data_IF_098173889261
#
_entry.id   IF_098173889261
#
_cell.length_a   1.000
_cell.length_b   1.000
_cell.length_c   1.000
_cell.angle_alpha   90.00
_cell.angle_beta   90.00
_cell.angle_gamma   90.00
#
_symmetry.space_group_name_H-M   'P 1'
#
loop_
_entity.id
_entity.type
_entity.pdbx_description
1 polymer ?
#
# COMPACT_ATOMS: atom_id res chain seq x y z
N UNK A 1 -5.81 -26.33 -6.51
CA UNK A 1 -6.79 -25.66 -6.14
C UNK A 1 -6.74 -24.15 -5.94
N UNK A 2 -7.82 -23.46 -6.47
CA UNK A 2 -7.25 -22.31 -6.76
C UNK A 2 -7.84 -21.32 -5.48
N UNK A 3 -7.22 -20.51 -4.72
CA UNK A 3 -7.85 -19.69 -3.43
C UNK A 3 -8.79 -18.83 -3.81
N UNK A 4 -9.90 -18.65 -3.12
CA UNK A 4 -11.05 -17.96 -2.91
C UNK A 4 -10.64 -17.14 -1.84
N UNK A 5 -10.60 -15.49 -2.60
CA UNK A 5 -10.78 -14.35 -2.15
C UNK A 5 -12.20 -14.30 -1.53
N UNK A 6 -12.61 -13.92 -0.37
CA UNK A 6 -13.68 -13.08 -0.18
C UNK A 6 -14.10 -11.87 -0.57
N UNK A 7 -15.47 -11.53 -0.87
CA UNK A 7 -15.63 -10.18 -1.95
C UNK A 7 -15.49 -8.86 -0.50
N UNK A 8 -15.96 -9.41 0.71
CA UNK A 8 -15.75 -8.09 1.51
C UNK A 8 -14.50 -8.17 2.05
N UNK A 9 -12.92 -8.91 1.50
CA UNK A 9 -11.74 -9.03 1.86
C UNK A 9 -10.82 -8.12 0.34
N UNK A 10 -11.51 -7.90 -0.42
CA UNK A 10 -11.62 -7.41 -1.93
C UNK A 10 -12.21 -6.10 -1.63
N UNK A 11 -13.03 -5.92 -1.47
CA UNK A 11 -13.96 -4.63 -0.98
C UNK A 11 -12.50 -3.84 0.17
N UNK A 12 -12.35 -4.60 1.32
CA UNK A 12 -10.93 -3.74 2.28
C UNK A 12 -9.72 -3.65 1.39
N UNK A 13 -9.14 -4.40 0.59
CA UNK A 13 -8.00 -3.99 -0.40
C UNK A 13 -8.42 -3.02 -1.02
N UNK A 14 -9.60 -2.90 -1.54
CA UNK A 14 -9.80 -1.69 -2.63
C UNK A 14 -9.54 -0.48 -1.88
N UNK A 15 -10.53 0.09 -0.74
CA UNK A 15 -10.47 0.60 0.63
C UNK A 15 -9.05 1.65 0.88
N UNK A 16 -8.40 -0.17 1.22
CA UNK A 16 -6.92 0.04 1.61
C UNK A 16 -5.64 1.05 0.28
N UNK A 17 -6.14 0.34 -0.79
CA UNK A 17 -5.69 1.10 -1.82
C UNK A 17 -5.73 2.57 -1.92
N UNK A 18 -7.31 2.58 -1.90
CA UNK A 18 -7.32 4.30 -2.11
C UNK A 18 -6.80 5.38 -1.26
N UNK A 19 -6.84 4.72 0.02
CA UNK A 19 -6.11 4.89 1.21
C UNK A 19 -5.03 5.48 0.76
N UNK A 20 -3.65 4.73 0.36
CA UNK A 20 -2.79 5.21 -0.18
C UNK A 20 -2.50 6.08 -0.90
N UNK A 21 -3.18 5.91 -2.02
CA UNK A 21 -3.63 6.93 -2.74
C UNK A 21 -3.90 7.93 -2.76
N UNK A 22 -5.42 8.30 -2.09
CA UNK A 22 -5.16 10.00 -1.00
C UNK A 22 -3.92 10.34 -0.41
N UNK A 23 -2.73 9.24 0.06
CA UNK A 23 -2.21 9.56 0.91
C UNK A 23 -0.64 10.79 0.07
N UNK A 24 -0.64 9.69 -0.75
CA UNK A 24 0.15 10.34 -2.02
C UNK A 24 -0.05 11.59 -2.79
N UNK A 25 -1.69 11.72 -3.02
CA UNK A 25 -1.79 12.84 -3.77
C UNK A 25 -1.64 13.91 -2.88
N UNK A 26 -2.31 13.98 -1.41
CA UNK A 26 -2.59 15.04 -0.88
C UNK A 26 -0.77 15.50 -0.12
N UNK A 27 0.46 14.58 -0.69
CA UNK A 27 1.31 15.07 -0.40
C UNK A 27 2.13 15.59 -1.29
N UNK A 28 1.92 14.89 -2.71
CA UNK A 28 2.10 15.67 -3.95
C UNK A 28 1.77 17.14 -4.33
N UNK A 29 0.25 17.33 -4.13
CA UNK A 29 -0.38 18.99 -3.85
C UNK A 29 0.54 19.72 -2.93
N UNK A 30 0.84 19.07 -1.68
CA UNK A 30 1.12 19.95 -0.89
C UNK A 30 2.67 19.96 -1.28
N UNK A 31 3.54 19.32 -2.03
CA UNK A 31 4.70 19.79 -2.15
C UNK A 31 4.50 21.16 -3.37
N UNK A 32 3.44 20.43 -4.29
CA UNK A 32 3.44 21.66 -5.22
C UNK A 32 2.91 22.82 -5.13
N UNK A 33 2.33 23.07 -4.02
CA UNK A 33 1.73 24.56 -3.62
C UNK A 33 2.05 25.35 -3.76
N UNK A 34 1.76 26.60 -4.50
CA UNK A 34 2.51 28.01 -4.80
C UNK A 34 3.36 27.97 -5.83
N UNK A 35 4.08 26.90 -6.49
CA UNK A 35 4.95 26.64 -7.14
C UNK A 35 4.51 26.79 -8.86
N UNK A 36 3.00 27.24 -9.14
CA UNK A 36 2.61 27.27 -10.09
C UNK A 36 1.59 26.17 -10.87
N UNK A 37 0.61 26.11 -12.09
CA UNK A 37 -0.22 25.21 -12.16
C UNK A 37 -0.13 23.86 -12.01
N UNK A 38 -1.04 23.33 -10.93
CA UNK A 38 -0.87 21.79 -10.65
C UNK A 38 -0.87 20.76 -12.05
N UNK A 39 -1.30 21.35 -12.86
CA UNK A 39 -1.53 20.32 -14.23
C UNK A 39 -0.30 19.94 -14.60
N UNK A 40 0.99 21.19 -14.22
CA UNK A 40 2.44 20.57 -14.78
C UNK A 40 2.80 19.37 -14.06
N UNK A 41 1.81 19.33 -12.98
CA UNK A 41 3.25 18.64 -12.35
C UNK A 41 2.25 16.62 -12.04
N UNK A 42 1.30 16.80 -12.96
CA UNK A 42 0.52 15.61 -12.77
C UNK A 42 1.26 14.20 -13.59
N UNK A 43 2.13 14.89 -13.96
CA UNK A 43 3.03 13.23 -14.47
C UNK A 43 4.05 12.75 -13.63
N UNK A 44 3.93 13.72 -12.34
CA UNK A 44 4.20 13.15 -11.20
C UNK A 44 3.57 12.55 -9.79
N UNK A 45 2.73 12.60 -10.34
CA UNK A 45 1.23 11.51 -9.60
C UNK A 45 1.54 9.97 -9.97
N UNK A 46 1.24 9.90 -8.78
CA UNK A 46 1.24 7.79 -8.59
C UNK A 46 0.01 7.29 -8.38
N UNK A 47 -0.20 6.11 -8.85
CA UNK A 47 -0.75 5.54 -8.59
C UNK A 47 -0.37 4.06 -7.86
N UNK A 48 -1.77 3.80 -7.54
CA UNK A 48 -1.70 2.34 -6.31
C UNK A 48 -2.30 1.80 -6.88
N UNK A 49 -2.04 0.02 -6.54
CA UNK A 49 -2.69 -1.15 -6.98
C UNK A 49 -2.11 -2.38 -5.98
N UNK A 50 -2.78 -3.46 -6.49
CA UNK A 50 -1.80 -4.34 -5.41
C UNK A 50 -1.96 -5.78 -6.71
N UNK A 51 -1.61 -6.86 -6.50
CA UNK A 51 -1.88 -8.46 -7.14
C UNK A 51 -1.86 -9.20 -5.96
N UNK A 52 -2.65 -10.42 -6.10
CA UNK A 52 -3.26 -11.11 -5.90
C UNK A 52 -1.96 -12.51 -5.14
N UNK A 53 -1.77 -12.75 -4.85
CA UNK A 53 -0.79 -14.28 -4.17
C UNK A 53 -1.75 -15.00 -3.75
N UNK A 54 -1.16 -16.11 -3.42
CA UNK A 54 -1.45 -17.08 -2.45
C UNK A 54 -1.79 -16.69 -0.70
N UNK A 55 -0.92 -16.40 -0.16
CA UNK A 55 -1.08 -15.70 1.06
C UNK A 55 -1.55 -14.16 1.24
N UNK A 56 -0.57 -13.33 0.61
CA UNK A 56 -0.70 -11.95 0.48
C UNK A 56 -1.11 -11.23 -0.97
N UNK A 57 -1.22 -10.37 -0.74
CA UNK A 57 -2.01 -8.93 -1.53
C UNK A 57 -0.78 -8.36 -1.30
N UNK A 58 -0.15 -8.40 -2.61
CA UNK A 58 1.43 -7.09 -3.03
C UNK A 58 0.42 -5.88 -3.40
N UNK A 59 0.53 -4.81 -2.27
CA UNK A 59 0.68 -3.65 -2.70
C UNK A 59 1.61 -2.68 -3.20
N UNK A 60 1.22 -1.83 -3.88
CA UNK A 60 2.49 -1.19 -5.21
C UNK A 60 1.92 0.06 -5.35
N UNK A 61 3.39 0.84 -5.27
CA UNK A 61 2.83 2.11 -5.90
C UNK A 61 3.68 1.80 -7.61
N UNK A 62 3.25 3.23 -7.97
CA UNK A 62 4.21 3.24 -9.52
C UNK A 62 4.28 4.44 -10.08
N UNK A 63 4.70 4.80 -11.53
CA UNK A 63 4.43 6.11 -12.18
C UNK A 63 3.35 6.44 -12.97
N UNK A 64 2.46 6.89 -13.15
CA UNK A 64 1.28 7.13 -14.09
C UNK A 64 1.04 6.18 -15.25
N UNK A 65 2.26 6.34 -16.13
CA UNK A 65 2.07 5.36 -17.08
C UNK A 65 2.85 4.00 -16.56
N UNK A 66 2.87 3.31 -15.61
CA UNK A 66 2.92 2.08 -15.26
C UNK A 66 4.51 1.71 -14.59
N UNK A 67 4.66 2.49 -15.33
CA UNK A 67 6.37 2.07 -14.50
C UNK A 67 7.15 2.32 -13.05
N UNK A 68 8.12 1.93 -12.92
CA UNK A 68 8.99 2.54 -11.58
C UNK A 68 7.94 1.74 -10.29
N UNK A 69 7.49 0.72 -10.67
CA UNK A 69 6.73 -0.15 -9.60
C UNK A 69 7.88 -0.40 -8.00
N UNK A 70 7.26 0.20 -7.19
CA UNK A 70 7.47 -0.11 -5.57
C UNK A 70 6.87 -0.80 -4.93
N UNK A 71 7.01 -1.46 -4.26
CA UNK A 71 6.10 -2.04 -3.09
C UNK A 71 6.22 -1.28 -1.86
N UNK A 72 4.55 -1.35 -1.96
CA UNK A 72 4.33 -0.39 -0.77
C UNK A 72 4.06 -1.12 0.67
N UNK A 73 3.30 -2.28 0.72
CA UNK A 73 2.73 -3.01 1.71
C UNK A 73 2.28 -4.44 1.58
N UNK A 74 2.63 -5.86 2.20
CA UNK A 74 1.85 -6.74 1.68
C UNK A 74 0.47 -7.18 2.50
N UNK A 75 -0.69 -7.36 2.21
CA UNK A 75 -1.69 -7.70 3.46
C UNK A 75 -1.99 -9.13 2.99
N UNK A 76 -1.98 -9.73 4.31
CA UNK A 76 -2.37 -11.26 4.77
C UNK A 76 -3.69 -11.22 4.08
N UNK A 77 -4.29 -11.85 3.22
CA UNK A 77 -5.54 -12.31 2.61
C UNK A 77 -6.41 -12.77 3.70
N UNK A 78 -6.20 -13.57 4.65
CA UNK A 78 -7.10 -14.29 5.52
C UNK A 78 -7.50 -13.31 6.70
N UNK A 79 -6.23 -12.57 7.12
CA UNK A 79 -6.64 -12.54 8.80
C UNK A 79 -6.30 -10.44 8.13
N UNK A 80 -6.15 -9.80 7.22
CA UNK A 80 -5.84 -8.22 7.05
C UNK A 80 -4.71 -7.76 7.65
N UNK A 81 -3.77 -8.64 8.02
CA UNK A 81 -1.75 -7.87 8.70
C UNK A 81 -1.46 -7.05 7.19
N UNK A 82 -1.20 -5.93 7.49
CA UNK A 82 -0.12 -5.21 6.95
C UNK A 82 1.03 -5.93 7.43
N UNK A 83 1.87 -6.33 6.26
CA UNK A 83 3.82 -6.57 6.71
C UNK A 83 4.30 -5.42 6.02
N UNK A 84 5.34 -5.21 6.36
CA UNK A 84 6.47 -4.57 5.53
C UNK A 84 7.03 -5.63 4.99
N UNK A 85 7.56 -5.48 3.50
CA UNK A 85 8.44 -6.27 2.28
C UNK A 85 8.80 -5.50 1.29
N UNK A 86 9.62 -6.70 0.70
CA UNK A 86 10.72 -6.45 -0.07
C UNK A 86 9.48 -6.45 -1.87
N UNK A 87 10.17 -5.97 -2.82
CA UNK A 87 9.73 -6.58 -3.83
C UNK A 87 9.37 -7.97 -3.95
N UNK A 88 10.61 -8.80 -3.80
CA UNK A 88 9.55 -10.46 -3.96
C UNK A 88 8.93 -10.75 -2.45
N UNK A 89 9.31 -10.64 -1.66
CA UNK A 89 7.91 -10.97 -0.60
C UNK A 89 8.29 -10.28 0.85
N UNK A 90 7.42 -10.76 1.85
CA UNK A 90 7.08 -10.06 3.42
C UNK A 90 8.80 -10.26 3.79
N UNK A 91 9.00 -9.29 4.72
CA UNK A 91 10.47 -9.24 5.46
C UNK A 91 10.04 -9.99 6.66
N UNK A 92 11.22 -10.70 6.86
CA UNK A 92 10.82 -11.61 8.41
C UNK A 92 12.11 -10.58 9.03
N UNK A 93 11.89 -11.03 10.18
CA UNK A 93 13.24 -10.46 11.16
C UNK A 93 14.05 -11.58 11.29
N UNK A 94 15.38 -11.28 12.53
CA UNK A 94 16.36 -12.55 12.48
C UNK A 94 15.92 -13.88 13.31
N UNK A 95 14.08 -13.62 13.63
CA UNK A 95 13.73 -14.92 14.05
C UNK A 95 12.86 -15.57 13.20
N UNK A 96 13.10 -14.83 12.64
CA UNK A 96 11.31 -15.34 11.47
C UNK A 96 10.10 -14.65 11.25
N UNK A 97 9.76 -13.65 11.85
CA UNK A 97 8.49 -13.38 12.51
C UNK A 97 8.41 -12.04 11.25
N UNK A 98 7.55 -11.92 10.56
CA UNK A 98 6.96 -11.42 10.05
C UNK A 98 6.79 -9.82 10.63
N UNK A 99 7.10 -8.60 9.87
CA UNK A 99 6.93 -7.32 9.93
C UNK A 99 5.90 -6.85 10.38
N UNK A 100 4.37 -7.55 11.60
CA UNK A 100 3.19 -6.65 10.69
C UNK A 100 3.55 -5.11 11.26
N UNK A 101 2.73 -4.75 10.66
CA UNK A 101 2.70 -3.29 11.15
C UNK A 101 1.29 -2.83 11.50
N UNK A 102 0.39 -3.08 10.87
CA UNK A 102 -1.26 -2.82 11.20
C UNK A 102 -2.37 -3.97 10.47
N UNK A 103 -3.27 -3.28 10.77
CA UNK A 103 -4.12 -4.16 10.14
C UNK A 103 -5.64 -3.70 8.92
N UNK A 104 -5.95 -4.43 8.32
CA UNK A 104 -7.06 -3.04 7.05
C UNK A 104 -8.17 -3.31 7.39
N UNK A 105 -8.43 -4.27 8.42
CA UNK A 105 -9.57 -4.04 9.48
C UNK A 105 -9.97 -3.40 10.60
N UNK A 106 -8.36 -2.62 10.96
CA UNK A 106 -8.98 -1.80 11.55
C UNK A 106 -9.36 -0.32 11.32
N UNK A 107 -10.36 0.43 12.38
CA UNK A 107 -11.50 1.09 12.04
C UNK A 107 -10.70 2.32 10.62
N UNK A 108 -9.15 2.26 11.01
CA UNK A 108 -8.74 3.85 9.85
C UNK A 108 -7.56 2.63 9.02
N UNK A 109 -8.61 1.44 8.30
CA UNK A 109 -7.81 1.19 7.64
C UNK A 109 -5.97 0.88 7.86
N UNK A 110 -5.39 0.94 8.55
CA UNK A 110 -4.09 0.57 9.28
C UNK A 110 -3.18 1.73 9.35
N UNK A 111 -4.24 3.47 8.37
CA UNK A 111 -3.81 4.83 8.32
C UNK A 111 -2.63 5.18 9.54
N UNK A 112 -2.95 5.34 10.63
CA UNK A 112 -1.91 5.40 12.01
C UNK A 112 -0.74 4.63 11.48
N UNK A 113 -0.93 3.60 11.47
CA UNK A 113 0.65 2.67 11.11
C UNK A 113 1.60 2.78 9.49
N UNK A 114 0.67 3.50 8.95
CA UNK A 114 1.37 3.49 7.44
C UNK A 114 1.75 4.91 6.85
N UNK A 115 2.16 4.87 5.58
CA UNK A 115 2.71 6.29 5.08
C UNK A 115 2.53 6.02 3.64
N UNK A 116 2.70 7.10 2.97
CA UNK A 116 2.50 6.71 0.99
C UNK A 116 3.45 5.63 0.53
N UNK A 117 4.90 5.99 1.58
CA UNK A 117 5.86 4.89 0.94
C UNK A 117 5.91 3.35 1.51
N UNK A 118 4.93 3.34 1.82
CA UNK A 118 4.82 1.59 3.41
C UNK A 118 4.65 1.99 4.44
N UNK A 119 4.43 1.16 5.59
CA UNK A 119 4.39 1.02 6.88
C UNK A 119 5.53 1.45 7.68
N UNK A 120 5.14 2.16 8.62
CA UNK A 120 6.10 2.72 9.57
C UNK A 120 6.87 2.04 10.24
N UNK A 121 8.31 2.32 10.53
CA UNK A 121 9.15 1.89 11.35
C UNK A 121 8.64 1.67 12.54
N UNK A 122 9.10 0.63 13.43
CA UNK A 122 8.36 0.65 15.02
C UNK A 122 9.72 0.98 15.36
N UNK A 123 10.04 2.01 16.78
CA UNK A 123 10.90 1.78 17.14
C UNK A 123 11.00 1.22 18.59
#
# INVERSE_FOLDING_TARGET
MAMRIEMKTLSRLTQYVDLIKKLADADHYRRIEGKGNPEMFDDFLKNVDYSLGKKYAKVFTMDRDGSSKSVHSFVDIENGDIVKGSWKAPIRDKNGKLAVRGNIWADDLGESNITQYGPKYLR
#
